data_IF_251909033499
#
_entry.id   IF_251909033499
#
_cell.length_a   1.000
_cell.length_b   1.000
_cell.length_c   1.000
_cell.angle_alpha   90.00
_cell.angle_beta   90.00
_cell.angle_gamma   90.00
#
_symmetry.space_group_name_H-M   'P 1'
#
loop_
_entity.id
_entity.type
_entity.pdbx_description
1 polymer ?
#
# COMPACT_ATOMS: atom_id res chain seq x y z
N UNK A 1 7.52 -13.13 7.15
CA UNK A 1 6.94 -14.23 6.40
C UNK A 1 6.22 -14.04 5.56
N UNK A 2 5.83 -14.61 4.43
CA UNK A 2 4.28 -14.77 3.61
C UNK A 2 3.26 -15.26 4.75
N UNK A 3 3.84 -16.27 5.90
CA UNK A 3 2.50 -16.46 6.90
C UNK A 3 2.11 -15.41 7.82
N UNK A 4 2.97 -14.58 7.81
CA UNK A 4 2.82 -13.46 9.00
C UNK A 4 1.25 -12.66 8.35
N UNK A 5 1.63 -12.42 6.96
CA UNK A 5 0.11 -12.13 6.30
C UNK A 5 -1.26 -12.53 6.51
N UNK A 6 -1.30 -14.02 6.77
CA UNK A 6 -2.57 -14.95 6.71
C UNK A 6 -2.82 -15.17 8.37
N UNK A 7 -1.84 -14.78 9.08
CA UNK A 7 -1.88 -14.51 10.65
C UNK A 7 -3.25 -13.84 10.99
N UNK A 8 -4.43 -14.65 11.59
CA UNK A 8 -5.57 -13.79 12.30
C UNK A 8 -4.98 -12.92 13.18
N UNK A 9 -5.28 -11.96 13.18
CA UNK A 9 -5.30 -10.77 14.14
C UNK A 9 -6.34 -9.89 14.31
N UNK A 10 -6.72 -8.69 15.24
CA UNK A 10 -7.75 -7.96 15.29
C UNK A 10 -7.18 -6.72 14.29
N UNK A 11 -5.84 -6.44 13.90
CA UNK A 11 -4.82 -5.53 13.56
C UNK A 11 -4.89 -6.04 11.54
N UNK A 12 -4.78 -7.30 11.56
CA UNK A 12 -4.57 -7.43 10.01
C UNK A 12 -5.26 -7.42 8.76
N UNK A 13 -5.69 -6.25 8.15
CA UNK A 13 -6.17 -6.04 7.30
C UNK A 13 -6.25 -6.73 6.32
N UNK A 14 -5.15 -7.65 6.06
CA UNK A 14 -5.19 -8.43 5.03
C UNK A 14 -6.64 -9.72 5.52
N UNK A 15 -7.23 -9.74 6.87
CA UNK A 15 -7.78 -11.03 6.66
C UNK A 15 -9.11 -10.32 7.25
N UNK A 16 -9.20 -8.71 7.80
CA UNK A 16 -10.40 -8.02 8.57
C UNK A 16 -10.87 -6.96 7.24
N UNK A 17 -11.76 -6.78 6.74
CA UNK A 17 -12.18 -5.78 6.25
C UNK A 17 -12.63 -4.65 6.48
N UNK A 18 -12.28 -4.39 7.59
CA UNK A 18 -12.64 -2.87 8.61
C UNK A 18 -11.34 -1.99 8.71
N UNK A 19 -11.13 -0.99 9.71
CA UNK A 19 -10.34 -0.68 10.52
C UNK A 19 -9.63 -1.11 11.49
N UNK A 20 -8.57 -1.14 12.06
CA UNK A 20 -7.87 -1.67 13.12
C UNK A 20 -8.77 -1.33 14.46
N UNK A 21 -9.14 -1.85 15.53
CA UNK A 21 -9.58 -1.21 16.89
C UNK A 21 -8.79 -0.09 17.11
N UNK A 22 -7.64 0.20 17.18
CA UNK A 22 -7.16 1.48 17.86
C UNK A 22 -5.89 2.15 16.50
N UNK A 23 -5.42 3.39 16.47
CA UNK A 23 -3.85 3.29 15.89
C UNK A 23 -2.84 2.60 16.11
N UNK A 24 -2.29 2.11 14.53
CA UNK A 24 -0.92 1.65 14.78
C UNK A 24 0.36 2.69 15.08
N UNK A 25 0.16 3.40 14.90
CA UNK A 25 1.25 4.63 15.34
C UNK A 25 0.87 5.90 15.88
N UNK A 26 1.16 7.20 16.33
CA UNK A 26 1.23 8.78 16.29
C UNK A 26 1.20 9.17 14.89
N UNK A 27 0.33 9.81 14.18
CA UNK A 27 0.18 10.14 12.76
C UNK A 27 0.62 11.93 12.73
N UNK A 28 1.22 12.40 12.20
CA UNK A 28 1.92 13.70 11.87
C UNK A 28 0.43 14.36 11.52
N UNK A 29 0.80 15.82 11.42
CA UNK A 29 -0.09 16.38 10.63
C UNK A 29 -0.97 16.83 9.20
N UNK A 30 -0.07 16.55 8.87
CA UNK A 30 -0.22 16.22 7.29
C UNK A 30 -1.09 14.84 6.97
N UNK A 31 -0.80 13.78 7.60
CA UNK A 31 -1.54 12.32 8.07
C UNK A 31 -3.25 12.93 8.10
N UNK A 32 -3.06 13.59 9.35
CA UNK A 32 -4.41 13.74 9.59
C UNK A 32 -5.32 14.86 8.95
N UNK A 33 -4.58 15.69 8.53
CA UNK A 33 -5.06 16.49 7.46
C UNK A 33 -6.26 15.79 5.85
N UNK A 34 -5.16 14.95 5.61
CA UNK A 34 -4.81 13.74 4.16
C UNK A 34 -6.70 13.37 4.39
N UNK A 35 -7.11 12.66 6.05
CA UNK A 35 -8.01 12.17 6.45
C UNK A 35 -9.03 13.29 6.50
N UNK A 36 -8.57 13.94 7.11
CA UNK A 36 -10.48 15.20 6.65
C UNK A 36 -10.34 15.97 5.61
N UNK A 37 -9.41 15.62 4.72
CA UNK A 37 -9.60 16.82 2.99
C UNK A 37 -9.12 15.42 2.18
N UNK A 38 -9.68 14.51 1.92
CA UNK A 38 -9.31 13.51 0.94
C UNK A 38 -8.98 14.01 -0.52
N UNK A 39 -8.53 13.56 -1.34
CA UNK A 39 -8.67 13.99 -2.78
C UNK A 39 -9.54 13.18 -3.69
N UNK A 40 -10.44 14.30 -3.76
CA UNK A 40 -11.58 13.55 -5.07
C UNK A 40 -11.51 12.86 -5.90
N UNK A 41 -10.75 11.32 -5.76
CA UNK A 41 -10.45 10.40 -6.87
C UNK A 41 -10.47 8.92 -6.50
N UNK A 42 -10.84 8.24 -7.63
CA UNK A 42 -11.41 7.15 -7.97
C UNK A 42 -10.48 6.20 -7.63
N UNK A 43 -9.01 5.82 -7.04
CA UNK A 43 -8.52 5.39 -7.50
C UNK A 43 -8.31 4.00 -6.17
N UNK A 44 -8.30 2.81 -6.63
CA UNK A 44 -8.73 1.89 -5.02
C UNK A 44 -6.88 1.22 -4.91
N UNK A 45 -6.17 1.28 -5.65
CA UNK A 45 -4.79 0.62 -5.79
C UNK A 45 -3.65 1.60 -5.99
N UNK A 46 -2.70 0.94 -5.42
CA UNK A 46 -0.83 1.76 -5.62
C UNK A 46 -0.22 0.79 -5.74
N UNK A 47 0.72 1.10 -6.14
CA UNK A 47 2.17 0.22 -6.27
C UNK A 47 3.18 1.64 -6.88
N UNK A 48 4.65 1.20 -5.65
CA UNK A 48 5.45 2.00 -5.69
C UNK A 48 5.83 2.12 -7.15
N UNK A 49 6.91 3.28 -7.32
CA UNK A 49 7.41 3.14 -8.81
C UNK A 49 9.25 2.86 -8.69
N UNK A 50 9.81 2.65 -7.31
CA UNK A 50 10.69 2.59 -6.14
C UNK A 50 11.44 3.79 -7.27
N UNK A 51 10.93 5.01 -7.17
CA UNK A 51 11.94 5.87 -7.13
C UNK A 51 11.61 6.88 -6.07
N UNK A 52 10.52 6.44 -4.70
CA UNK A 52 10.24 7.36 -3.98
C UNK A 52 8.93 8.00 -4.18
N UNK A 53 8.08 7.59 -5.37
CA UNK A 53 6.74 7.98 -5.57
C UNK A 53 5.83 6.81 -6.15
N UNK A 54 4.45 6.44 -5.91
CA UNK A 54 3.37 5.74 -6.19
C UNK A 54 3.42 5.71 -7.67
N UNK A 55 2.73 5.06 -7.90
CA UNK A 55 1.81 4.61 -9.16
C UNK A 55 0.02 4.38 -9.05
N UNK A 56 -0.81 5.19 -9.04
CA UNK A 56 -2.42 4.72 -8.58
C UNK A 56 -3.08 4.42 -9.93
N UNK A 57 -4.29 3.37 -9.40
CA UNK A 57 -4.74 3.06 -10.40
C UNK A 57 -6.48 2.77 -9.99
N UNK A 58 -7.22 2.66 -10.81
CA UNK A 58 -8.95 2.41 -10.43
C UNK A 58 -9.08 0.98 -10.41
N UNK A 59 -8.51 0.30 -11.58
CA UNK A 59 -8.98 -1.12 -11.37
C UNK A 59 -8.19 -1.99 -10.95
N UNK A 60 -8.16 -3.53 -11.37
CA UNK A 60 -7.00 -4.54 -10.69
C UNK A 60 -6.24 -4.85 -11.72
N UNK A 61 -6.94 -4.67 -12.93
CA UNK A 61 -6.50 -4.81 -14.07
C UNK A 61 -4.93 -3.72 -14.35
N UNK A 62 -5.06 -2.80 -14.34
CA UNK A 62 -4.21 -1.53 -14.47
C UNK A 62 -3.50 -1.75 -13.29
N UNK A 63 -3.88 -2.17 -12.08
CA UNK A 63 -2.86 -2.25 -10.77
C UNK A 63 -1.49 -3.56 -11.28
N UNK A 64 -2.36 -4.75 -11.59
CA UNK A 64 -1.38 -5.50 -12.16
C UNK A 64 -0.66 -5.22 -13.05
N UNK A 65 -0.84 -4.17 -14.37
CA UNK A 65 0.44 -3.89 -15.18
C UNK A 65 0.97 -2.83 -14.43
N UNK A 66 0.84 -2.40 -13.79
CA UNK A 66 1.99 -1.03 -13.09
C UNK A 66 2.36 -1.83 -11.83
N UNK A 67 1.93 -3.19 -11.42
CA UNK A 67 2.81 -4.41 -10.80
C UNK A 67 4.05 -4.49 -11.12
N UNK A 68 3.68 -5.05 -12.63
CA UNK A 68 4.12 -5.95 -13.39
C UNK A 68 5.64 -4.71 -14.11
N UNK A 69 5.20 -3.24 -15.04
CA UNK A 69 6.32 -2.36 -14.54
C UNK A 69 7.02 -1.88 -13.59
N UNK A 70 6.84 -1.77 -12.45
CA UNK A 70 7.92 -1.12 -11.27
C UNK A 70 8.34 -2.23 -11.01
N UNK A 71 7.80 -3.30 -10.63
CA UNK A 71 8.15 -4.45 -9.29
C UNK A 71 9.13 -5.62 -10.17
N UNK A 72 8.98 -5.60 -11.18
CA UNK A 72 10.09 -6.14 -12.18
C UNK A 72 11.30 -5.62 -12.28
N UNK A 73 11.66 -4.57 -12.25
CA UNK A 73 13.13 -4.34 -12.41
C UNK A 73 13.42 -4.05 -10.74
N UNK A 74 15.29 -4.50 -10.96
CA UNK A 74 15.71 -4.97 -9.55
C UNK A 74 15.35 -5.95 -8.45
N UNK A 75 16.12 -6.80 -8.57
CA UNK A 75 16.65 -7.22 -7.74
C UNK A 75 17.93 -6.88 -7.99
N UNK A 76 18.69 -5.86 -7.42
CA UNK A 76 19.77 -5.85 -7.21
C UNK A 76 21.00 -7.05 -6.75
N UNK A 77 21.70 -7.31 -7.74
CA UNK A 77 22.56 -8.49 -7.26
C UNK A 77 23.25 -8.36 -6.23
N UNK A 78 22.79 -8.46 -5.03
CA UNK A 78 24.09 -8.87 -3.86
C UNK A 78 25.28 -9.11 -4.43
N UNK A 79 25.56 -7.56 -3.68
CA UNK A 79 27.20 -7.10 -4.10
C UNK A 79 28.06 -7.94 -3.70
N UNK A 80 28.75 -8.71 -4.44
CA UNK A 80 30.02 -9.14 -3.68
C UNK A 80 30.86 -8.91 -2.94
#
# INVERSE_FOLDING_TARGET
SRTDLKKPTPYNTYIIPALPPSPICSPGKEALMAVLEPASVEYLYFVSKNDGSHYFSKTLREHNQAVRTYQKRNRPNPKQ
#
